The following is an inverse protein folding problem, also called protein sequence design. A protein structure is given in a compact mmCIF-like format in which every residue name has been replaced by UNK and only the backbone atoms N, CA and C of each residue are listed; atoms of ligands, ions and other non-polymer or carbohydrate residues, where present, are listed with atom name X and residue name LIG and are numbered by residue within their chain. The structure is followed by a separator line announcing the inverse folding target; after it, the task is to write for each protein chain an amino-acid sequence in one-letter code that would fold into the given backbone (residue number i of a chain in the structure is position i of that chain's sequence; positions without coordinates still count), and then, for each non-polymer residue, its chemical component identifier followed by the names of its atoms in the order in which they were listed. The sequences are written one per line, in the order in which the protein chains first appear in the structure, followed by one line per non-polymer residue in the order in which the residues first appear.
data_IF_977757905841
#
_entry.id   IF_977757905841
#
_cell.length_a   1.000
_cell.length_b   1.000
_cell.length_c   1.000
_cell.angle_alpha   90.00
_cell.angle_beta   90.00
_cell.angle_gamma   90.00
#
_symmetry.space_group_name_H-M   'P 1'
#
loop_
_entity.id
_entity.type
_entity.pdbx_description
1 polymer ?
#
# COMPACT_ATOMS: atom_id res chain seq x y z
N UNK A 1 6.69 30.09 -11.19
CA UNK A 1 6.04 29.06 -10.02
C UNK A 1 4.78 28.34 -10.65
N UNK A 2 4.90 27.26 -11.24
CA UNK A 2 4.23 26.27 -11.09
C UNK A 2 3.53 25.64 -10.31
N UNK A 3 2.37 26.17 -9.81
CA UNK A 3 1.59 25.55 -8.62
C UNK A 3 0.85 24.27 -9.11
N UNK A 4 2.10 23.33 -7.99
CA UNK A 4 1.41 21.63 -7.99
C UNK A 4 0.30 21.72 -7.57
N UNK A 5 -0.93 20.97 -8.49
CA UNK A 5 -2.10 20.94 -8.13
C UNK A 5 -2.01 19.42 -6.98
N UNK A 6 -2.09 19.03 -6.18
CA UNK A 6 -2.53 17.53 -5.42
C UNK A 6 -3.20 16.72 -6.36
N UNK A 7 -3.10 15.96 -6.67
CA UNK A 7 -3.95 14.57 -6.90
C UNK A 7 -4.35 13.56 -6.58
N UNK A 8 -5.71 12.79 -6.79
CA UNK A 8 -6.08 11.89 -6.35
C UNK A 8 -4.99 11.05 -6.12
N UNK A 9 -4.65 9.85 -5.41
CA UNK A 9 -4.10 8.86 -5.49
C UNK A 9 -4.51 7.43 -5.10
N UNK A 10 -4.82 6.98 -6.25
CA UNK A 10 -5.39 5.53 -5.69
C UNK A 10 -4.12 4.34 -4.92
N UNK A 11 -4.46 3.92 -4.26
CA UNK A 11 -4.41 3.29 -3.07
C UNK A 11 -4.64 1.61 -3.22
N UNK A 12 -3.71 0.78 -4.13
CA UNK A 12 -3.85 -0.83 -3.16
C UNK A 12 -3.57 -1.30 -1.82
N UNK A 13 -4.68 -2.19 -1.59
CA UNK A 13 -4.27 -2.65 -0.54
C UNK A 13 -4.60 -4.34 -0.55
N UNK A 14 -3.31 -5.17 -0.65
CA UNK A 14 -3.11 -6.68 -0.60
C UNK A 14 -3.15 -7.65 0.36
N UNK A 15 -3.74 -7.66 0.89
CA UNK A 15 -3.65 -9.58 1.51
C UNK A 15 -3.10 -10.20 1.06
N UNK A 16 -1.70 -10.72 1.49
CA UNK A 16 -0.71 -12.41 0.50
C UNK A 16 -0.20 -13.01 1.73
N UNK A 17 -0.56 -14.43 1.10
CA UNK A 17 0.18 -15.30 1.61
C UNK A 17 1.67 -15.48 1.69
N UNK A 18 2.53 -15.14 0.67
CA UNK A 18 4.16 -14.51 0.34
C UNK A 18 4.13 -13.50 0.22
N UNK A 19 5.22 -12.82 0.82
CA UNK A 19 5.89 -11.30 0.08
C UNK A 19 6.70 -11.65 -0.94
N UNK A 20 7.34 -12.37 -1.30
CA UNK A 20 8.36 -12.34 -2.16
C UNK A 20 7.89 -11.69 -4.01
N UNK A 21 6.75 -12.27 -4.49
CA UNK A 21 6.14 -11.69 -5.80
C UNK A 21 6.04 -10.05 -5.50
N UNK A 22 5.41 -9.75 -4.26
CA UNK A 22 5.13 -8.42 -4.21
C UNK A 22 6.42 -8.00 -4.05
N UNK A 23 7.68 -8.14 -3.11
CA UNK A 23 8.87 -7.42 -3.23
C UNK A 23 9.98 -7.16 -4.48
N UNK A 24 9.61 -8.23 -5.04
CA UNK A 24 10.01 -8.45 -6.29
C UNK A 24 9.37 -7.90 -7.50
N UNK A 25 8.42 -7.36 -7.49
CA UNK A 25 7.51 -6.40 -8.65
C UNK A 25 8.38 -4.91 -8.22
N UNK A 26 8.38 -4.79 -9.49
CA UNK A 26 8.87 -3.07 -9.92
C UNK A 26 6.81 -2.75 -10.27
N UNK A 27 7.64 -0.79 -9.89
CA UNK A 27 6.30 -0.28 -10.07
C UNK A 27 5.52 -0.26 -10.88
N UNK A 28 5.99 -0.45 -12.16
CA UNK A 28 5.29 -0.86 -13.48
C UNK A 28 4.43 -1.98 -13.30
N UNK A 29 5.00 -2.82 -13.28
CA UNK A 29 4.16 -4.04 -12.66
C UNK A 29 2.99 -3.84 -11.68
N UNK A 30 3.28 -3.54 -10.87
CA UNK A 30 2.34 -3.04 -9.35
C UNK A 30 1.28 -2.34 -9.99
N UNK A 31 1.76 -1.20 -11.14
CA UNK A 31 0.18 -0.66 -11.83
C UNK A 31 -0.43 -0.87 -12.53
N UNK A 32 0.22 -1.96 -13.70
CA UNK A 32 -0.62 -2.35 -14.73
C UNK A 32 -0.68 -3.99 -14.79
N UNK A 33 -0.24 -4.97 -13.75
CA UNK A 33 0.62 -6.09 -13.95
C UNK A 33 -0.11 -7.19 -12.42
N UNK A 34 -0.59 -6.00 -11.62
CA UNK A 34 -0.31 -6.55 -10.01
C UNK A 34 -1.41 -8.27 -9.97
N UNK A 35 -2.77 -7.82 -10.48
CA UNK A 35 -3.22 -9.25 -10.17
C UNK A 35 -2.32 -10.73 -11.33
N UNK A 36 -1.60 -10.68 -12.57
CA UNK A 36 -1.35 -11.16 -12.65
C UNK A 36 0.21 -11.76 -12.12
N UNK A 37 1.09 -10.67 -11.56
CA UNK A 37 1.79 -10.66 -10.98
C UNK A 37 2.16 -11.96 -9.34
N UNK A 38 0.88 -11.21 -8.59
CA UNK A 38 0.72 -11.72 -7.26
C UNK A 38 -0.57 -12.75 -7.16
N UNK A 39 -0.91 -13.35 -8.52
CA UNK A 39 -2.46 -13.95 -8.15
C UNK A 39 -2.14 -15.52 -7.35
N UNK A 40 -0.53 -16.50 -7.46
CA UNK A 40 -0.48 -17.08 -6.69
C UNK A 40 -0.72 -16.82 -5.33
N UNK A 41 0.05 -15.93 -5.05
CA UNK A 41 0.14 -15.16 -3.15
C UNK A 41 -1.06 -14.56 -3.00
N UNK A 42 -2.05 -13.83 -3.69
CA UNK A 42 -3.26 -13.09 -3.35
C UNK A 42 -4.35 -13.72 -2.62
N UNK A 43 -4.89 -13.52 -1.75
CA UNK A 43 -6.03 -13.41 -0.94
C UNK A 43 -6.82 -12.50 -0.95
N UNK A 44 -6.76 -11.27 -1.24
CA UNK A 44 -7.68 -10.48 -0.93
C UNK A 44 -7.03 -9.08 -1.46
N UNK A 45 -7.62 -8.53 -2.38
CA UNK A 45 -7.32 -7.12 -3.10
C UNK A 45 -8.77 -5.80 -2.63
N UNK A 46 -8.18 -4.60 -2.26
CA UNK A 46 -9.12 -3.36 -2.09
C UNK A 46 -8.40 -2.51 -2.77
N UNK A 47 -8.93 -1.63 -3.26
CA UNK A 47 -8.77 -0.46 -3.92
C UNK A 47 -9.10 0.94 -3.39
N UNK A 48 -8.68 2.17 -2.74
CA UNK A 48 -8.88 3.25 -2.00
C UNK A 48 -8.24 4.78 -3.00
N UNK A 49 -9.44 5.07 -3.24
CA UNK A 49 -9.27 6.49 -3.56
C UNK A 49 -8.69 7.96 -2.80
N UNK A 50 -7.41 8.23 -2.45
CA UNK A 50 -7.29 9.09 -1.55
C UNK A 50 -6.91 10.48 -2.15
N UNK A 51 -8.31 11.21 -1.49
CA UNK A 51 -8.29 12.67 -2.42
C UNK A 51 -7.06 13.48 -1.34
N UNK A 52 -6.23 14.69 -2.26
CA UNK A 52 -5.50 15.54 -1.49
C UNK A 52 -5.93 15.78 -0.52
N UNK A 53 -5.20 16.41 0.58
CA UNK A 53 -5.34 16.41 2.08
C UNK A 53 -6.32 15.67 3.26
N UNK A 54 -7.09 14.99 2.17
CA UNK A 54 -7.77 13.97 2.67
C UNK A 54 -7.23 12.73 3.53
N UNK A 55 -8.15 11.81 4.31
CA UNK A 55 -7.84 10.48 5.23
C UNK A 55 -8.84 9.33 4.71
N UNK A 56 -8.34 8.02 4.63
CA UNK A 56 -9.29 7.57 4.29
C UNK A 56 -8.67 6.00 5.56
N UNK A 57 -9.91 5.72 6.04
CA UNK A 57 -10.17 4.03 6.63
C UNK A 57 -10.30 3.55 6.06
N UNK A 58 -9.89 2.28 5.98
CA UNK A 58 -9.96 0.69 5.64
C UNK A 58 -10.41 -0.08 7.11
N UNK A 59 -11.01 -0.57 6.90
CA UNK A 59 -11.68 -1.38 8.29
C UNK A 59 -12.23 -2.63 7.16
N UNK A 60 -11.32 -3.81 7.16
CA UNK A 60 -11.52 -5.42 6.94
C UNK A 60 -10.75 -6.34 7.70
N UNK A 61 -11.76 -7.16 7.90
CA UNK A 61 -10.78 -8.33 9.05
C UNK A 61 -9.58 -8.92 7.72
N UNK A 62 -8.57 -9.31 8.77
CA UNK A 62 -7.57 -9.87 7.97
C UNK A 62 -7.93 -11.49 7.84
N UNK A 63 -7.91 -11.72 6.64
CA UNK A 63 -7.92 -13.05 6.39
C UNK A 63 -7.13 -14.41 7.10
N UNK A 64 -7.38 -15.45 7.25
CA UNK A 64 -7.29 -16.03 8.06
C UNK A 64 -5.52 -17.02 7.37
N UNK A 65 -5.89 -16.99 5.87
CA UNK A 65 -4.79 -17.55 5.47
C UNK A 65 -3.66 -16.04 4.92
N UNK A 66 -4.13 -15.24 5.38
CA UNK A 66 -2.79 -13.97 5.01
C UNK A 66 -1.55 -13.79 6.00
N UNK A 67 -0.67 -13.56 5.61
CA UNK A 67 0.32 -13.48 6.57
C UNK A 67 1.27 -12.05 6.29
N UNK A 68 1.00 -11.21 5.10
CA UNK A 68 1.19 -10.12 4.88
C UNK A 68 0.20 -9.55 4.43
N UNK A 69 0.34 -7.81 4.06
CA UNK A 69 -0.38 -6.53 4.05
C UNK A 69 0.24 -5.88 3.16
N UNK A 70 0.46 -5.62 1.84
CA UNK A 70 0.75 -4.95 1.19
C UNK A 70 0.08 -3.36 0.73
N UNK A 71 0.48 -2.24 0.93
CA UNK A 71 -0.17 -0.96 0.42
C UNK A 71 1.00 -0.76 -0.54
N UNK A 72 0.50 0.10 -1.84
CA UNK A 72 1.04 0.43 -2.81
C UNK A 72 -0.36 1.57 -3.24
N UNK A 73 1.17 2.57 -3.02
CA UNK A 73 0.65 3.90 -3.93
C UNK A 73 0.68 3.68 -5.26
N UNK A 74 -0.23 4.37 -6.15
CA UNK A 74 -0.15 4.86 -7.65
C UNK A 74 -0.09 6.28 -7.73
N UNK A 75 1.43 6.51 -7.80
CA UNK A 75 1.54 8.06 -7.51
C UNK A 75 1.72 8.13 -9.33
N UNK A 76 1.71 9.44 -9.48
CA UNK A 76 1.57 10.07 -11.08
C UNK A 76 3.31 10.09 -10.77
N UNK A 77 3.81 10.39 -9.85
CA UNK A 77 5.55 10.53 -9.75
C UNK A 77 6.31 9.73 -8.56
N UNK A 78 6.43 8.29 -8.76
CA UNK A 78 6.72 7.53 -7.41
C UNK A 78 8.10 7.75 -7.15
N UNK A 79 8.01 7.78 -5.74
CA UNK A 79 10.07 7.78 -5.39
C UNK A 79 10.59 6.30 -5.54
N UNK A 80 11.30 6.23 -6.88
CA UNK A 80 11.63 4.97 -7.16
C UNK A 80 13.23 4.60 -6.45
N UNK A 81 13.81 5.37 -6.30
CA UNK A 81 14.84 5.88 -5.63
C UNK A 81 15.07 4.92 -4.17
N UNK A 82 14.14 5.39 -3.55
CA UNK A 82 13.93 4.56 -2.10
C UNK A 82 13.14 3.80 -1.82
N UNK A 83 12.44 3.25 -3.09
CA UNK A 83 11.01 2.27 -2.86
C UNK A 83 9.93 2.85 -2.37
N UNK A 84 9.64 4.23 -1.79
CA UNK A 84 8.88 4.37 -0.53
C UNK A 84 7.39 4.06 -1.43
N UNK A 85 6.89 4.14 -2.80
CA UNK A 85 5.79 3.83 -3.18
C UNK A 85 4.58 2.36 -2.62
N UNK A 86 5.94 1.40 -1.75
CA UNK A 86 5.07 0.26 -1.12
C UNK A 86 5.45 0.40 0.25
N UNK A 87 4.48 -0.36 0.81
CA UNK A 87 4.99 -0.85 2.10
C UNK A 87 4.36 -2.26 2.17
N UNK A 88 5.26 -3.49 2.92
CA UNK A 88 5.00 -4.67 3.29
C UNK A 88 4.88 -4.88 4.43
N UNK A 89 3.91 -5.28 5.42
CA UNK A 89 3.77 -5.19 6.89
C UNK A 89 3.19 -7.19 7.06
N UNK A 90 3.90 -7.42 7.93
CA UNK A 90 4.09 -8.88 8.45
C UNK A 90 2.70 -8.72 9.15
N UNK A 91 1.69 -9.80 9.49
CA UNK A 91 0.91 -9.98 10.13
C UNK A 91 0.83 -9.25 11.95
N UNK A 92 2.38 -9.62 12.37
CA UNK A 92 2.57 -9.39 13.73
C UNK A 92 2.64 -7.63 13.69
N UNK A 93 3.08 -7.05 12.57
CA UNK A 93 2.76 -5.83 12.46
C UNK A 93 1.66 -4.90 12.69
N UNK A 94 0.27 -5.65 12.70
CA UNK A 94 -0.90 -5.40 12.68
C UNK A 94 -1.61 -6.07 14.14
N UNK A 95 -2.79 -5.25 14.69
CA UNK A 95 -2.92 -5.11 15.92
C UNK A 95 -4.69 -5.28 15.58
N UNK A 96 -5.37 -6.19 16.10
CA UNK A 96 -7.05 -6.47 15.71
C UNK A 96 -7.69 -5.28 16.18
N UNK A 97 -7.43 -3.99 17.32
CA UNK A 97 -7.92 -3.23 17.97
C UNK A 97 -6.95 -1.43 17.80
N UNK A 98 -5.95 -1.75 17.25
CA UNK A 98 -5.36 -0.91 16.90
C UNK A 98 -4.81 -0.78 15.40
N UNK A 99 -5.73 0.90 14.74
CA UNK A 99 -5.03 0.54 13.07
C UNK A 99 -3.69 1.27 13.42
N UNK A 100 -3.02 0.54 12.33
CA UNK A 100 -1.89 0.95 11.64
C UNK A 100 -2.00 2.19 10.50
N UNK A 101 -1.30 3.50 10.66
CA UNK A 101 -1.52 4.25 9.82
C UNK A 101 -0.62 4.80 8.88
N UNK A 102 -1.00 4.87 7.60
CA UNK A 102 0.20 5.08 6.67
C UNK A 102 0.18 6.28 6.03
N UNK A 103 1.32 7.18 6.25
CA UNK A 103 1.08 8.70 5.73
C UNK A 103 1.44 8.38 4.10
N UNK A 104 0.45 9.31 2.93
CA UNK A 104 0.97 9.56 2.19
C UNK A 104 1.40 11.08 1.78
N UNK A 105 2.52 10.77 1.04
CA UNK A 105 3.32 12.29 0.56
C UNK A 105 3.07 12.23 -1.29
N UNK A 106 4.13 13.23 -1.58
CA UNK A 106 4.40 13.63 -2.92
C UNK A 106 5.14 12.50 -3.72
N UNK A 107 4.83 10.98 -3.76
CA UNK A 107 5.57 9.80 -4.53
C UNK A 107 5.15 8.91 -3.39
N UNK A 108 5.54 9.07 -2.54
CA UNK A 108 6.08 8.18 -1.21
C UNK A 108 4.71 7.83 -0.03
N UNK A 109 5.00 6.60 0.56
CA UNK A 109 4.10 6.33 1.36
C UNK A 109 5.14 6.09 2.67
N UNK A 110 4.78 6.10 4.16
CA UNK A 110 5.57 6.18 5.47
C UNK A 110 4.48 5.33 6.34
N UNK A 111 4.89 4.87 7.25
CA UNK A 111 3.83 4.33 8.24
C UNK A 111 4.61 5.23 9.23
N UNK A 112 3.60 5.72 10.10
CA UNK A 112 3.66 6.61 11.64
C UNK A 112 3.82 5.41 12.31
N UNK A 113 4.70 5.65 13.23
CA UNK A 113 5.55 4.95 14.24
C UNK A 113 4.31 4.89 14.91
N UNK A 114 4.61 3.83 16.29
CA UNK A 114 3.35 3.57 17.11
C UNK A 114 3.82 4.79 18.14
N UNK A 115 3.14 5.08 18.88
CA UNK A 115 3.56 6.23 20.33
C UNK A 115 3.43 4.99 21.18
N UNK A 116 4.65 5.20 22.10
CA UNK A 116 4.98 4.04 23.20
C UNK A 116 3.81 4.77 24.16
#
# INVERSE_FOLDING_TARGET
MVLRSPLATMVRIYQLKDRKAVDAADYRTMLRNADAALKDDLVVSKELLVMPKGSMTLNMPMDENAQFVAVIGLFNRPDLQDNRWRLVLTRDDLDPDKPRTAELGDGWLSLVPLKE
#
